data_IF_494893172511
#
_entry.id   IF_494893172511
#
_cell.length_a   1.000
_cell.length_b   1.000
_cell.length_c   1.000
_cell.angle_alpha   90.00
_cell.angle_beta   90.00
_cell.angle_gamma   90.00
#
_symmetry.space_group_name_H-M   'P 1'
#
loop_
_entity.id
_entity.type
_entity.pdbx_description
1 polymer ?
#
# COMPACT_ATOMS: atom_id res chain seq x y z
N UNK A 1 16.22 -21.34 22.80
CA UNK A 1 14.55 -21.14 22.70
C UNK A 1 13.76 -19.93 21.26
N UNK A 2 15.25 -18.78 21.97
CA UNK A 2 14.94 -17.42 21.00
C UNK A 2 14.69 -17.84 19.03
N UNK A 3 15.17 -18.91 18.90
CA UNK A 3 15.34 -18.64 17.62
C UNK A 3 14.08 -18.96 16.59
N UNK A 4 13.36 -20.23 17.42
CA UNK A 4 11.83 -20.95 17.11
C UNK A 4 11.05 -19.80 17.27
N UNK A 5 11.02 -18.69 18.18
CA UNK A 5 9.93 -17.94 18.23
C UNK A 5 9.93 -17.05 17.10
N UNK A 6 11.11 -16.44 16.83
CA UNK A 6 11.59 -15.93 15.75
C UNK A 6 10.79 -16.16 14.23
N UNK A 7 11.68 -17.20 14.43
CA UNK A 7 11.41 -18.81 12.85
C UNK A 7 9.50 -18.24 12.77
N UNK A 8 8.62 -18.66 14.15
CA UNK A 8 7.74 -18.72 13.97
C UNK A 8 6.58 -17.44 14.09
N UNK A 9 7.13 -16.46 14.64
CA UNK A 9 6.74 -15.06 13.58
C UNK A 9 6.59 -14.27 12.22
N UNK A 10 7.53 -14.77 12.00
CA UNK A 10 8.11 -14.74 10.46
C UNK A 10 7.22 -15.51 9.68
N UNK A 11 7.37 -16.78 10.15
CA UNK A 11 5.77 -17.80 9.65
C UNK A 11 4.32 -16.99 9.46
N UNK A 12 4.15 -16.48 9.90
CA UNK A 12 2.67 -16.16 10.15
C UNK A 12 2.47 -14.66 9.66
N UNK A 13 3.41 -13.79 9.58
CA UNK A 13 3.56 -12.78 8.87
C UNK A 13 3.12 -12.90 7.24
N UNK A 14 4.50 -14.06 7.24
CA UNK A 14 4.62 -13.95 5.59
C UNK A 14 2.80 -15.19 5.11
N UNK A 15 2.52 -16.11 6.01
CA UNK A 15 1.01 -16.69 5.84
C UNK A 15 0.02 -15.59 6.00
N UNK A 16 -0.17 -14.91 6.88
CA UNK A 16 -1.07 -13.74 6.73
C UNK A 16 -0.86 -12.48 5.47
N UNK A 17 0.42 -12.47 4.97
CA UNK A 17 0.06 -11.80 3.52
C UNK A 17 -0.20 -12.32 2.86
N UNK A 18 0.16 -13.42 2.66
CA UNK A 18 -0.70 -14.97 1.33
C UNK A 18 -1.84 -14.94 1.52
N UNK A 19 -2.40 -14.87 2.55
CA UNK A 19 -4.03 -15.05 2.94
C UNK A 19 -4.92 -14.01 2.34
N UNK A 20 -4.42 -12.98 2.91
CA UNK A 20 -5.08 -11.16 2.61
C UNK A 20 -4.79 -11.29 0.96
N UNK A 21 -3.48 -11.76 0.10
CA UNK A 21 -3.69 -11.71 -1.21
C UNK A 21 -4.36 -12.20 -1.92
N UNK A 22 -4.67 -14.08 -1.17
CA UNK A 22 -5.54 -14.75 -1.64
C UNK A 22 -7.06 -14.47 -1.59
N UNK A 23 -7.62 -14.18 -0.50
CA UNK A 23 -8.69 -13.41 -0.47
C UNK A 23 -9.27 -12.47 -1.21
N UNK A 24 -8.19 -11.36 -1.40
CA UNK A 24 -8.44 -10.22 -2.31
C UNK A 24 -8.43 -11.06 -4.37
N UNK A 25 -7.29 -11.54 -4.47
CA UNK A 25 -7.74 -11.61 -5.47
C UNK A 25 -8.90 -12.83 -6.23
N UNK A 26 -8.97 -13.72 -5.17
CA UNK A 26 -10.48 -14.55 -5.16
C UNK A 26 -11.53 -13.55 -5.09
N UNK A 27 -12.21 -12.51 -4.28
CA UNK A 27 -12.86 -11.55 -4.12
C UNK A 27 -13.15 -10.90 -5.73
N UNK A 28 -12.27 -10.62 -6.27
CA UNK A 28 -11.94 -9.58 -6.90
C UNK A 28 -12.44 -10.39 -8.97
N UNK A 29 -11.64 -11.52 -8.35
CA UNK A 29 -12.22 -12.86 -9.68
C UNK A 29 -14.05 -12.86 -9.30
N UNK A 30 -14.66 -12.84 -8.53
CA UNK A 30 -16.04 -13.37 -8.08
C UNK A 30 -16.55 -11.64 -8.53
N UNK A 31 -16.60 -10.81 -8.25
CA UNK A 31 -16.69 -9.69 -8.62
C UNK A 31 -16.75 -9.36 -10.57
N UNK A 32 -15.69 -9.53 -11.18
CA UNK A 32 -15.53 -9.46 -12.50
C UNK A 32 -16.23 -10.88 -12.99
N UNK A 33 -16.45 -11.81 -12.86
CA UNK A 33 -17.11 -12.86 -13.33
C UNK A 33 -19.01 -12.26 -13.41
N UNK A 34 -19.02 -11.49 -12.10
CA UNK A 34 -20.79 -11.62 -11.62
C UNK A 34 -20.90 -10.19 -12.49
N UNK A 35 -19.66 -9.34 -13.33
CA UNK A 35 -20.18 -7.98 -14.16
C UNK A 35 -20.24 -8.43 -15.05
N UNK A 36 -19.34 -9.43 -15.80
CA UNK A 36 -19.72 -9.91 -17.24
C UNK A 36 -20.46 -11.15 -17.05
N UNK A 37 -21.08 -11.82 -16.39
CA UNK A 37 -22.33 -12.44 -16.02
C UNK A 37 -23.56 -11.70 -16.24
N UNK A 38 -23.53 -10.18 -15.87
CA UNK A 38 -24.81 -9.79 -15.98
C UNK A 38 -24.90 -8.23 -17.25
N UNK A 39 -23.77 -8.85 -18.31
CA UNK A 39 -23.59 -7.53 -19.48
C UNK A 39 -23.00 -6.21 -19.01
N UNK A 40 -22.17 -6.37 -17.48
CA UNK A 40 -21.82 -4.88 -17.42
C UNK A 40 -20.57 -5.21 -18.00
N UNK A 41 -20.10 -4.16 -19.23
CA UNK A 41 -18.45 -3.61 -19.61
C UNK A 41 -17.98 -2.88 -18.20
N UNK A 42 -16.90 -3.44 -17.85
CA UNK A 42 -16.31 -3.14 -16.97
C UNK A 42 -15.14 -2.67 -17.93
N UNK A 43 -15.54 -1.25 -17.96
CA UNK A 43 -14.91 -0.40 -19.14
C UNK A 43 -13.66 -0.51 -18.71
N UNK A 44 -12.47 -1.16 -20.09
CA UNK A 44 -10.89 -0.81 -19.88
C UNK A 44 -10.79 0.37 -19.16
N UNK A 45 -11.69 1.71 -18.70
CA UNK A 45 -11.38 2.88 -18.38
C UNK A 45 -10.45 2.72 -17.08
N UNK A 46 -10.28 1.64 -16.37
CA UNK A 46 -9.23 1.44 -15.30
C UNK A 46 -7.92 1.39 -15.26
N UNK A 47 -7.71 0.69 -16.57
CA UNK A 47 -6.26 1.07 -17.03
C UNK A 47 -5.98 2.08 -17.26
N UNK A 48 -6.34 3.38 -17.40
CA UNK A 48 -5.74 4.74 -17.83
C UNK A 48 -5.80 5.59 -16.71
N UNK A 49 -6.22 4.89 -15.40
CA UNK A 49 -5.71 5.45 -14.28
C UNK A 49 -4.61 4.87 -13.38
N UNK A 50 -4.31 3.71 -13.59
CA UNK A 50 -3.56 2.92 -12.91
C UNK A 50 -2.34 4.00 -12.85
N UNK A 51 -1.96 4.32 -13.90
CA UNK A 51 -0.26 4.89 -13.91
C UNK A 51 -0.36 5.87 -12.91
N UNK A 52 -1.13 6.88 -13.00
CA UNK A 52 -1.69 7.79 -11.50
C UNK A 52 -1.68 7.25 -10.24
N UNK A 53 -2.10 6.48 -10.16
CA UNK A 53 -2.20 5.76 -8.70
C UNK A 53 -0.67 5.16 -8.98
N UNK A 54 -0.01 4.25 -9.18
CA UNK A 54 1.41 4.07 -9.00
C UNK A 54 2.40 5.27 -8.88
N UNK A 55 2.10 6.11 -9.84
CA UNK A 55 3.08 7.09 -9.83
C UNK A 55 2.82 8.12 -8.53
N UNK A 56 1.88 8.28 -7.86
CA UNK A 56 1.35 9.20 -6.22
C UNK A 56 1.57 8.36 -5.65
N UNK A 57 1.26 6.95 -5.23
CA UNK A 57 1.66 5.83 -4.40
C UNK A 57 3.54 6.19 -4.02
N UNK A 58 4.17 6.36 -5.28
CA UNK A 58 5.80 6.32 -5.16
C UNK A 58 6.11 7.63 -4.86
N UNK A 59 5.48 8.42 -5.01
CA UNK A 59 5.96 9.98 -5.06
C UNK A 59 5.63 10.41 -3.67
N UNK A 60 4.44 9.57 -3.10
CA UNK A 60 3.85 9.94 -1.38
C UNK A 60 5.53 8.90 -0.60
N UNK A 61 5.58 7.75 -0.75
CA UNK A 61 7.13 7.13 -0.49
C UNK A 61 7.90 7.83 -0.69
N UNK A 62 8.38 7.98 -1.49
CA UNK A 62 9.77 8.86 -1.94
C UNK A 62 9.85 10.36 -1.42
N UNK A 63 8.65 11.40 -0.81
CA UNK A 63 8.48 12.44 0.02
C UNK A 63 9.12 11.58 1.01
N UNK A 64 8.16 10.47 1.87
CA UNK A 64 7.92 10.36 3.19
C UNK A 64 9.43 9.55 3.31
N UNK A 65 10.55 8.80 2.86
CA UNK A 65 11.59 8.67 2.91
C UNK A 65 12.94 9.82 2.91
N UNK A 66 12.63 10.32 1.76
CA UNK A 66 13.10 12.10 1.95
C UNK A 66 13.07 12.74 3.37
N UNK A 67 11.66 12.85 3.83
CA UNK A 67 11.27 13.37 4.88
C UNK A 67 11.87 12.55 6.31
N UNK A 68 12.12 10.94 6.33
CA UNK A 68 12.75 10.60 7.19
C UNK A 68 13.90 10.66 7.54
N UNK A 69 14.59 10.61 6.39
CA UNK A 69 16.03 11.32 6.70
C UNK A 69 16.58 12.43 7.20
N UNK A 70 15.47 13.42 7.97
CA UNK A 70 15.83 14.61 8.57
C UNK A 70 15.18 14.02 10.34
N UNK A 71 15.16 13.03 10.45
CA UNK A 71 15.32 12.11 11.94
C UNK A 71 16.80 11.96 12.45
N UNK A 72 17.44 11.25 11.05
CA UNK A 72 18.57 10.77 11.62
C UNK A 72 19.93 12.31 11.41
N UNK A 73 19.24 13.01 11.51
CA UNK A 73 19.85 14.38 11.77
C UNK A 73 19.76 14.88 13.39
N UNK A 74 18.62 14.25 14.02
CA UNK A 74 18.19 14.39 14.70
C UNK A 74 18.97 13.12 16.11
N UNK A 75 19.65 13.73 17.52
CA UNK A 75 20.37 12.57 18.20
C UNK A 75 19.22 11.60 19.35
N UNK A 76 18.52 11.07 18.53
CA UNK A 76 17.14 10.51 19.14
C UNK A 76 17.96 8.96 18.90
N UNK A 77 17.24 8.12 20.24
CA UNK A 77 17.55 6.86 20.49
C UNK A 77 17.44 6.30 19.16
N UNK A 78 18.13 5.06 18.69
CA UNK A 78 17.72 4.47 17.57
C UNK A 78 16.44 3.58 17.58
N UNK A 79 16.00 2.98 18.83
CA UNK A 79 14.52 2.84 18.66
C UNK A 79 13.48 3.41 18.13
N UNK A 80 14.10 4.56 18.91
CA UNK A 80 12.89 5.71 18.74
C UNK A 80 12.40 6.55 17.09
N UNK A 81 14.19 6.68 16.47
CA UNK A 81 14.45 6.62 15.55
C UNK A 81 13.55 6.06 14.24
N UNK A 82 14.24 4.77 14.10
CA UNK A 82 13.49 3.25 13.06
C UNK A 82 11.66 3.58 13.67
N UNK A 83 11.13 3.29 14.82
CA UNK A 83 10.02 3.72 14.65
C UNK A 83 9.72 4.61 14.02
N UNK A 84 9.96 5.96 14.12
CA UNK A 84 9.70 7.75 13.15
C UNK A 84 9.76 7.30 11.53
N UNK A 85 10.82 7.05 11.34
CA UNK A 85 11.31 6.41 10.04
C UNK A 85 9.87 5.36 9.25
N UNK A 86 9.38 4.32 10.24
CA UNK A 86 8.84 3.62 9.52
C UNK A 86 7.36 4.65 10.06
N UNK A 87 7.13 5.34 10.97
CA UNK A 87 5.77 5.83 10.62
C UNK A 87 5.52 6.95 9.95
N UNK A 88 6.30 8.19 9.22
CA UNK A 88 6.37 8.77 8.47
C UNK A 88 6.63 8.16 6.60
N UNK A 89 7.18 7.24 6.63
CA UNK A 89 6.78 6.30 5.34
C UNK A 89 5.44 6.03 5.09
N UNK A 90 4.92 5.22 5.99
CA UNK A 90 3.37 4.94 6.44
C UNK A 90 2.20 6.28 5.94
N UNK A 91 2.40 7.08 7.05
CA UNK A 91 1.76 8.41 6.59
C UNK A 91 1.67 9.25 5.32
N UNK A 92 2.86 9.39 4.81
CA UNK A 92 3.38 9.83 3.54
C UNK A 92 2.77 9.00 2.32
N UNK A 93 3.41 7.57 2.16
CA UNK A 93 2.33 6.36 1.79
C UNK A 93 0.89 6.66 1.67
N UNK A 94 0.06 6.97 2.65
CA UNK A 94 -1.11 6.87 3.17
C UNK A 94 -1.90 7.61 2.44
N UNK A 95 -0.90 9.25 2.45
CA UNK A 95 -1.74 10.48 2.02
C UNK A 95 -1.45 10.33 0.39
N UNK A 96 -0.37 10.06 -0.48
CA UNK A 96 -0.07 9.50 -1.56
C UNK A 96 -1.68 8.75 -2.33
N UNK A 97 -1.89 8.05 -1.42
CA UNK A 97 -3.24 6.78 -1.65
C UNK A 97 -4.64 7.64 -1.66
N UNK A 98 -4.47 8.84 -0.74
CA UNK A 98 -5.58 9.77 -0.65
C UNK A 98 -5.86 10.44 -2.00
N UNK A 99 -4.55 11.31 -2.24
CA UNK A 99 -4.37 11.84 -3.53
C UNK A 99 -4.55 11.38 -4.41
N UNK A 100 -4.58 10.53 -4.68
CA UNK A 100 -4.24 9.64 -6.14
C UNK A 100 -6.19 9.41 -6.24
N UNK A 101 -7.16 8.71 -5.12
CA UNK A 101 -8.20 8.73 -4.54
C UNK A 101 -8.86 10.35 -5.25
N UNK A 102 -8.55 11.52 -4.81
CA UNK A 102 -8.59 12.68 -5.20
C UNK A 102 -8.60 12.92 -6.37
N UNK A 103 -7.18 12.98 -7.50
CA UNK A 103 -7.06 13.38 -8.59
C UNK A 103 -7.74 12.38 -9.40
N UNK A 104 -8.51 10.95 -9.30
CA UNK A 104 -9.33 10.12 -9.79
C UNK A 104 -10.54 10.50 -9.86
N UNK A 105 -11.06 11.22 -8.69
CA UNK A 105 -12.43 11.83 -8.69
C UNK A 105 -12.44 13.21 -10.04
N UNK A 106 -11.47 14.11 -9.75
CA UNK A 106 -11.68 15.08 -10.54
C UNK A 106 -11.36 14.58 -12.11
N UNK A 107 -10.94 13.55 -12.30
CA UNK A 107 -10.33 13.41 -13.75
C UNK A 107 -11.58 12.42 -14.57
N UNK A 108 -12.56 11.70 -13.48
CA UNK A 108 -13.31 11.17 -13.60
C UNK A 108 -14.96 12.26 -14.32
N UNK A 109 -14.95 13.63 -13.85
CA UNK A 109 -16.02 14.03 -13.66
C UNK A 109 -15.31 15.16 -15.11
#
# INVERSE_FOLDING_TARGET
MENISETLGGLIIVGGAVAIVYILARFNYLIRKAAYERGIELSSRQNKYRYVDYGCILLGLGIGLAASSFFTLLDLKEDTMDLLVWATILIFGALGLIATHFIRKTLED
#
